data_IF_809196234732
#
_entry.id   IF_809196234732
#
_cell.length_a   1.000
_cell.length_b   1.000
_cell.length_c   1.000
_cell.angle_alpha   90.00
_cell.angle_beta   90.00
_cell.angle_gamma   90.00
#
_symmetry.space_group_name_H-M   'P 1'
#
loop_
_entity.id
_entity.type
_entity.pdbx_description
1 polymer ?
#
# COMPACT_ATOMS: atom_id res chain seq x y z
N UNK A 1 -13.30 2.02 40.94
CA UNK A 1 -13.67 2.20 39.88
C UNK A 1 -12.57 1.28 39.11
N UNK A 2 -13.21 -0.04 38.57
CA UNK A 2 -12.42 -1.04 37.75
C UNK A 2 -11.79 0.34 36.62
N UNK A 3 -10.06 0.09 35.99
CA UNK A 3 -9.69 1.06 34.77
C UNK A 3 -10.08 0.30 33.70
N UNK A 4 -10.51 1.25 33.12
CA UNK A 4 -10.98 0.87 31.75
C UNK A 4 -9.43 0.59 30.84
N UNK A 5 -9.67 -0.71 30.47
CA UNK A 5 -8.44 -1.05 29.46
C UNK A 5 -8.48 0.04 28.24
N UNK A 6 -7.54 0.52 28.41
CA UNK A 6 -7.16 1.38 26.62
C UNK A 6 -7.36 0.93 25.61
N UNK A 7 -6.74 -0.64 25.43
CA UNK A 7 -6.06 -1.25 24.21
C UNK A 7 -7.88 -2.21 23.53
N UNK A 8 -8.99 -1.68 24.66
CA UNK A 8 -10.63 -2.26 24.47
C UNK A 8 -11.31 -1.57 23.68
N UNK A 9 -10.90 -0.11 24.06
CA UNK A 9 -11.50 1.38 23.60
C UNK A 9 -10.94 1.57 22.28
N UNK A 10 -9.65 1.83 22.41
CA UNK A 10 -8.92 1.36 20.82
C UNK A 10 -9.55 0.44 19.91
N UNK A 11 -9.78 -0.84 19.90
CA UNK A 11 -10.37 -1.85 19.02
C UNK A 11 -11.51 -1.34 18.94
N UNK A 12 -12.48 -1.19 19.84
CA UNK A 12 -14.25 -0.52 19.44
C UNK A 12 -13.70 0.48 18.48
N UNK A 13 -13.00 1.60 18.78
CA UNK A 13 -12.87 2.44 17.99
C UNK A 13 -12.62 2.51 16.37
N UNK A 14 -11.95 1.15 15.90
CA UNK A 14 -11.23 0.98 14.60
C UNK A 14 -12.59 0.14 14.06
N UNK A 15 -12.89 -0.63 14.82
CA UNK A 15 -14.29 -1.44 14.13
C UNK A 15 -15.46 -0.93 14.08
N UNK A 16 -15.43 0.44 14.71
CA UNK A 16 -16.61 1.69 14.44
C UNK A 16 -16.11 2.45 13.18
N UNK A 17 -15.26 2.77 13.14
CA UNK A 17 -14.51 3.47 11.36
C UNK A 17 -14.65 2.18 9.90
N UNK A 18 -13.85 1.21 10.97
CA UNK A 18 -14.34 -0.31 9.46
C UNK A 18 -15.99 -0.37 9.38
N UNK A 19 -17.05 -0.02 10.25
CA UNK A 19 -17.88 -0.12 9.56
C UNK A 19 -18.80 0.93 9.30
N UNK A 20 -18.36 1.61 9.99
CA UNK A 20 -18.75 3.69 9.16
C UNK A 20 -18.35 3.38 7.63
N UNK A 21 -17.09 3.06 7.40
CA UNK A 21 -16.79 2.63 6.24
C UNK A 21 -17.75 1.97 5.11
N UNK A 22 -17.68 0.38 5.60
CA UNK A 22 -18.36 -0.31 4.86
C UNK A 22 -20.46 0.12 4.90
N UNK A 23 -20.86 0.98 5.82
CA UNK A 23 -22.10 1.89 5.29
C UNK A 23 -21.51 2.57 4.55
N UNK A 24 -20.86 3.06 4.48
CA UNK A 24 -21.03 4.42 3.23
C UNK A 24 -20.62 3.73 1.88
N UNK A 25 -19.65 2.44 1.61
CA UNK A 25 -19.19 1.97 0.21
C UNK A 25 -20.52 0.91 -0.10
N UNK A 26 -21.75 1.12 0.97
CA UNK A 26 -22.61 0.01 0.23
C UNK A 26 -24.01 1.24 0.43
N UNK A 27 -23.80 1.82 1.31
CA UNK A 27 -25.03 3.09 0.86
C UNK A 27 -25.01 3.74 -0.71
N UNK A 28 -23.30 4.20 -0.85
CA UNK A 28 -23.33 5.21 -1.76
C UNK A 28 -21.94 4.54 -2.59
N UNK A 29 -22.22 3.50 -3.83
CA UNK A 29 -21.41 3.09 -4.13
C UNK A 29 -21.06 3.59 -5.31
N UNK A 30 -21.02 4.45 -5.69
CA UNK A 30 -21.15 5.51 -6.90
C UNK A 30 -20.32 6.56 -6.34
N UNK A 31 -20.46 6.89 -4.99
CA UNK A 31 -19.26 7.86 -4.31
C UNK A 31 -18.01 7.41 -4.29
N UNK A 32 -17.55 6.28 -4.86
CA UNK A 32 -16.26 5.75 -5.20
C UNK A 32 -15.04 6.83 -4.98
N UNK A 33 -14.33 6.78 -3.98
CA UNK A 33 -12.82 7.92 -4.05
C UNK A 33 -11.52 6.89 -4.69
N UNK A 34 -12.17 7.01 -6.09
CA UNK A 34 -11.06 6.05 -7.08
C UNK A 34 -9.81 6.25 -7.04
N UNK A 35 -8.87 5.38 -6.42
CA UNK A 35 -7.02 5.34 -6.11
C UNK A 35 -6.72 4.49 -6.90
N UNK A 36 -5.16 4.63 -7.11
CA UNK A 36 -4.66 3.48 -7.70
C UNK A 36 -3.00 2.82 -7.16
N UNK A 37 -3.29 1.53 -7.30
CA UNK A 37 -2.11 0.92 -6.64
C UNK A 37 -1.35 0.48 -8.34
N UNK A 38 0.34 0.74 -8.55
CA UNK A 38 1.09 -0.26 -9.77
C UNK A 38 1.01 -1.64 -9.53
N UNK A 39 0.52 -2.28 -11.12
CA UNK A 39 0.59 -3.62 -10.99
C UNK A 39 1.51 -4.82 -10.70
N UNK A 40 2.49 -3.84 -10.65
CA UNK A 40 3.49 -4.82 -10.39
C UNK A 40 3.58 -4.72 -8.56
N UNK A 41 3.01 -3.57 -7.62
CA UNK A 41 3.59 -3.23 -6.41
C UNK A 41 2.62 -4.72 -5.80
N UNK A 42 1.42 -5.12 -6.74
CA UNK A 42 0.07 -5.42 -6.35
C UNK A 42 0.38 -6.86 -6.50
N UNK A 43 1.78 -7.42 -7.41
CA UNK A 43 2.23 -8.46 -7.81
C UNK A 43 3.13 -8.91 -6.86
N UNK A 44 4.58 -8.06 -6.16
CA UNK A 44 5.20 -8.41 -5.41
C UNK A 44 5.18 -6.94 -4.59
N UNK A 45 4.73 -7.26 -3.11
CA UNK A 45 4.49 -5.84 -2.28
C UNK A 45 5.75 -5.18 -1.48
N UNK A 46 5.79 -4.31 -1.17
CA UNK A 46 6.84 -3.81 -0.27
C UNK A 46 6.77 -4.67 1.24
N UNK A 47 8.15 -4.55 1.95
CA UNK A 47 8.06 -5.16 3.01
C UNK A 47 7.17 -5.00 4.01
N UNK A 48 6.32 -6.36 4.55
CA UNK A 48 5.30 -5.93 5.84
C UNK A 48 6.08 -5.18 7.26
N UNK A 49 7.11 -5.82 7.61
CA UNK A 49 7.93 -5.03 8.65
C UNK A 49 9.26 -4.43 8.34
N UNK A 50 9.87 -3.53 9.26
CA UNK A 50 11.11 -3.72 8.56
C UNK A 50 12.27 -4.69 8.69
N UNK A 51 13.31 -4.27 7.33
CA UNK A 51 13.48 -5.58 6.89
C UNK A 51 14.97 -5.89 7.73
N UNK A 52 15.71 -4.89 8.67
CA UNK A 52 16.83 -4.65 9.17
C UNK A 52 17.76 -4.18 8.00
N UNK A 53 19.00 -4.22 8.59
CA UNK A 53 20.30 -4.05 7.78
C UNK A 53 20.36 -4.93 6.77
N UNK A 54 19.74 -5.49 5.85
CA UNK A 54 20.27 -6.46 4.82
C UNK A 54 20.46 -5.49 3.89
N UNK A 55 21.37 -5.51 2.64
CA UNK A 55 22.10 -4.81 1.82
C UNK A 55 21.22 -4.33 0.54
N UNK A 56 20.23 -5.57 -0.07
CA UNK A 56 19.06 -5.55 -1.02
C UNK A 56 18.17 -6.79 -0.31
N UNK A 57 17.00 -5.80 -0.10
CA UNK A 57 15.40 -6.83 0.40
C UNK A 57 15.17 -7.10 -1.58
N UNK A 58 14.38 -7.94 -1.24
CA UNK A 58 13.71 -8.92 -2.59
C UNK A 58 12.33 -9.88 -2.31
N UNK A 59 11.86 -9.34 -3.20
CA UNK A 59 10.26 -10.69 -3.25
C UNK A 59 9.91 -10.85 -4.24
N UNK A 60 9.61 -12.49 -4.69
CA UNK A 60 9.32 -12.81 -5.40
C UNK A 60 8.13 -13.50 -5.92
N UNK A 61 7.48 -13.22 -6.84
CA UNK A 61 6.13 -13.80 -7.09
C UNK A 61 6.16 -14.37 -9.24
N UNK A 62 6.42 -15.81 -9.03
CA UNK A 62 6.87 -16.47 -10.17
C UNK A 62 7.55 -16.23 -11.10
N UNK A 63 7.73 -15.20 -12.17
CA UNK A 63 8.68 -14.41 -12.75
C UNK A 63 8.86 -13.18 -12.63
N UNK A 64 7.94 -12.98 -11.70
CA UNK A 64 8.96 -11.10 -11.09
C UNK A 64 9.34 -11.12 -9.99
N UNK A 65 10.29 -10.58 -9.66
CA UNK A 65 11.27 -10.16 -8.39
C UNK A 65 11.03 -8.63 -8.70
N UNK A 66 10.56 -8.30 -7.10
CA UNK A 66 10.33 -6.91 -6.78
C UNK A 66 12.27 -6.76 -5.53
N UNK A 67 12.97 -5.95 -6.02
CA UNK A 67 14.39 -5.93 -4.93
C UNK A 67 14.16 -4.45 -4.67
N UNK A 68 14.47 -4.17 -3.47
CA UNK A 68 14.58 -2.65 -2.89
C UNK A 68 16.15 -2.63 -2.62
N UNK A 69 16.75 -1.25 -3.22
CA UNK A 69 17.61 -0.92 -2.39
C UNK A 69 17.41 -0.01 -1.44
N UNK A 70 17.72 0.29 0.14
CA UNK A 70 17.34 1.22 0.74
C UNK A 70 18.60 2.23 0.76
N UNK A 71 18.31 3.36 1.48
CA UNK A 71 19.20 5.05 1.26
C UNK A 71 19.96 3.74 2.67
N UNK A 72 21.24 4.32 2.87
CA UNK A 72 21.97 4.24 4.23
C UNK A 72 21.91 5.44 4.95
N UNK A 73 21.49 5.67 6.11
CA UNK A 73 21.03 6.50 6.73
C UNK A 73 22.67 7.08 8.00
N UNK A 74 23.01 7.98 8.33
CA UNK A 74 23.75 8.47 8.93
C UNK A 74 24.64 7.23 9.94
N UNK A 75 23.87 6.09 10.79
CA UNK A 75 24.20 5.44 11.70
C UNK A 75 24.20 3.87 11.02
N UNK A 76 25.01 3.85 9.53
CA UNK A 76 24.61 2.77 8.96
C UNK A 76 23.69 1.90 8.49
N UNK A 77 22.65 2.63 8.83
CA UNK A 77 20.85 2.12 9.05
C UNK A 77 20.61 2.27 7.73
N UNK A 78 19.94 0.84 6.84
CA UNK A 78 19.42 0.79 6.06
C UNK A 78 17.49 1.22 6.22
N UNK A 79 17.45 2.12 5.85
CA UNK A 79 16.09 2.87 5.20
C UNK A 79 15.23 2.43 4.11
N UNK A 80 14.54 0.85 4.79
CA UNK A 80 13.82 0.51 3.55
C UNK A 80 12.38 1.44 3.82
N UNK A 81 11.44 1.26 3.36
CA UNK A 81 9.75 1.40 2.99
C UNK A 81 9.63 0.12 3.60
N UNK A 82 8.53 0.81 4.39
CA UNK A 82 7.78 -0.75 5.38
C UNK A 82 6.47 -0.06 5.40
N UNK A 83 5.30 -1.24 6.01
CA UNK A 83 4.05 -1.17 6.44
C UNK A 83 3.56 -0.38 5.93
N UNK A 84 2.46 0.52 6.54
CA UNK A 84 1.02 0.62 6.12
C UNK A 84 1.38 2.12 5.13
N UNK A 85 2.40 2.92 5.88
CA UNK A 85 2.35 4.12 5.42
C UNK A 85 2.88 4.44 3.78
N UNK A 86 4.12 4.03 3.75
CA UNK A 86 4.63 4.05 2.00
C UNK A 86 3.65 3.47 1.05
N UNK A 87 2.53 2.20 1.96
CA UNK A 87 1.60 1.70 0.95
C UNK A 87 0.35 2.96 0.60
N UNK A 88 0.05 3.70 1.45
CA UNK A 88 -0.97 4.64 1.61
C UNK A 88 -0.34 5.76 0.26
N UNK A 89 1.26 6.64 0.79
CA UNK A 89 2.03 7.27 -0.21
C UNK A 89 1.81 6.65 -1.38
N UNK A 90 2.36 5.34 -1.87
CA UNK A 90 1.98 4.87 -3.36
C UNK A 90 0.40 4.92 -3.93
N UNK A 91 -0.50 4.44 -3.16
CA UNK A 91 -1.73 4.73 -3.70
C UNK A 91 -2.25 6.87 -4.08
N UNK A 92 -2.14 7.33 -3.45
CA UNK A 92 -1.69 8.70 -3.40
C UNK A 92 -1.09 9.05 -4.63
N UNK A 93 0.30 8.75 -4.62
CA UNK A 93 1.44 8.95 -5.45
C UNK A 93 1.17 8.70 -6.75
N UNK A 94 0.67 7.18 -7.21
CA UNK A 94 0.50 6.43 -8.40
C UNK A 94 -1.48 7.32 -8.92
N UNK A 95 -1.77 7.81 -7.91
CA UNK A 95 -3.33 8.02 -8.60
C UNK A 95 -2.81 9.22 -9.42
N UNK A 96 -1.76 10.25 -8.25
CA UNK A 96 -1.45 11.84 -8.75
C UNK A 96 -1.09 11.52 -10.02
N UNK A 97 0.36 11.06 -9.83
CA UNK A 97 0.93 10.57 -11.25
C UNK A 97 0.22 10.18 -12.73
N UNK A 98 -1.13 9.36 -12.26
CA UNK A 98 -1.78 9.12 -13.48
C UNK A 98 -2.82 9.82 -13.83
N UNK A 99 -3.11 10.94 -12.90
CA UNK A 99 -3.82 12.05 -12.87
C UNK A 99 -3.36 13.20 -13.70
N UNK A 100 -2.38 13.63 -13.25
CA UNK A 100 -1.75 14.63 -14.02
C UNK A 100 -0.67 14.15 -15.41
N UNK A 101 -0.24 13.30 -15.29
CA UNK A 101 0.67 12.77 -16.53
C UNK A 101 1.82 13.51 -16.17
N UNK A 102 2.28 13.99 -15.07
CA UNK A 102 3.62 14.11 -14.45
C UNK A 102 4.22 13.76 -13.58
N UNK A 103 5.73 13.86 -13.61
CA UNK A 103 6.66 13.34 -12.83
C UNK A 103 6.90 14.23 -12.18
N UNK A 104 6.31 15.49 -12.15
CA UNK A 104 6.64 16.52 -10.86
C UNK A 104 4.93 16.25 -10.17
N UNK A 105 4.84 16.09 -8.82
CA UNK A 105 3.89 16.12 -7.93
C UNK A 105 3.82 16.71 -6.72
N UNK A 106 3.27 17.31 -6.58
CA UNK A 106 2.47 18.57 -5.68
C UNK A 106 2.16 17.97 -4.24
N UNK A 107 2.57 18.22 -3.07
CA UNK A 107 1.67 16.93 -1.85
C UNK A 107 0.93 18.25 -1.23
N UNK A 108 0.51 19.16 -2.02
CA UNK A 108 -1.18 19.64 -1.67
C UNK A 108 -0.42 20.98 -0.93
N UNK A 109 -1.42 22.08 0.04
CA UNK A 109 -1.23 23.29 0.53
C UNK A 109 -0.78 23.50 1.86
N UNK A 110 -1.42 21.99 2.52
CA UNK A 110 -0.93 21.43 3.90
C UNK A 110 -0.49 20.19 4.50
N UNK A 111 0.21 20.19 5.47
CA UNK A 111 0.68 18.52 6.00
C UNK A 111 -0.65 17.91 6.49
N UNK A 112 -1.01 18.79 7.57
CA UNK A 112 -2.77 18.15 8.31
C UNK A 112 -3.66 17.77 6.92
N UNK A 113 -3.81 18.22 6.11
CA UNK A 113 -5.01 18.00 5.03
C UNK A 113 -4.74 16.91 3.88
N UNK A 114 -3.27 16.61 3.77
CA UNK A 114 -2.26 15.77 2.71
C UNK A 114 -2.35 14.20 3.93
N UNK A 115 -2.06 14.03 5.02
CA UNK A 115 -2.50 13.94 6.21
C UNK A 115 -3.91 12.93 6.44
N UNK A 116 -5.04 13.26 6.47
CA UNK A 116 -6.55 13.00 5.99
C UNK A 116 -6.66 12.57 5.03
N UNK A 117 -6.03 12.93 4.21
CA UNK A 117 -6.44 12.49 2.80
C UNK A 117 -5.90 10.58 2.10
N UNK A 118 -4.86 10.84 3.07
CA UNK A 118 -4.12 9.65 3.15
C UNK A 118 -4.02 8.58 4.36
N UNK A 119 -5.35 8.86 5.03
CA UNK A 119 -5.69 8.34 6.25
C UNK A 119 -5.28 8.66 7.75
N UNK A 120 -4.38 9.33 7.77
CA UNK A 120 -3.57 9.44 8.94
C UNK A 120 -4.36 11.16 9.96
N UNK A 121 -3.90 10.91 11.21
CA UNK A 121 -4.81 11.61 11.79
C UNK A 121 -3.47 12.64 12.45
N UNK A 122 -3.48 14.38 11.69
CA UNK A 122 -2.68 15.17 12.23
C UNK A 122 -2.28 15.04 13.66
N UNK A 123 -3.50 15.13 14.61
CA UNK A 123 -3.86 15.38 15.82
C UNK A 123 -3.47 14.28 17.01
N UNK A 124 -2.68 13.19 16.36
CA UNK A 124 -2.75 11.79 16.80
C UNK A 124 -0.93 11.67 17.62
N UNK A 125 -1.30 11.71 19.02
CA UNK A 125 -0.22 12.10 19.98
C UNK A 125 1.14 12.88 19.38
N UNK A 126 1.94 13.05 20.54
CA UNK A 126 2.81 13.89 19.91
C UNK A 126 4.40 12.57 19.70
N UNK A 127 5.61 13.56 19.65
CA UNK A 127 6.88 12.81 19.88
C UNK A 127 7.11 11.58 18.74
N UNK A 128 7.69 10.91 18.52
CA UNK A 128 8.16 9.71 17.47
C UNK A 128 7.12 8.89 17.22
N UNK A 129 5.98 8.47 17.81
CA UNK A 129 4.95 7.58 17.41
C UNK A 129 4.03 8.28 16.92
N UNK A 130 4.02 9.53 17.28
CA UNK A 130 3.06 10.31 15.76
C UNK A 130 3.30 10.63 14.36
N UNK A 131 1.32 10.05 14.20
CA UNK A 131 1.50 10.17 12.59
C UNK A 131 2.12 11.07 11.97
N UNK A 132 2.44 12.02 12.26
CA UNK A 132 3.46 12.99 11.98
C UNK A 132 4.97 12.65 11.64
N UNK A 133 4.95 12.00 12.88
CA UNK A 133 6.54 11.43 12.43
C UNK A 133 7.12 10.45 11.80
N UNK A 134 6.11 9.30 12.00
CA UNK A 134 6.21 8.31 11.17
C UNK A 134 5.98 8.63 9.52
N UNK A 135 4.95 9.54 9.11
CA UNK A 135 4.92 10.26 7.88
C UNK A 135 6.12 10.32 7.74
N UNK A 136 6.69 11.75 7.86
CA UNK A 136 8.16 12.11 7.51
C UNK A 136 9.23 11.45 7.22
N UNK A 137 9.59 10.17 8.71
CA UNK A 137 10.20 9.10 8.27
C UNK A 137 10.28 8.05 7.21
N UNK A 138 8.57 7.82 7.07
CA UNK A 138 8.43 6.73 6.15
C UNK A 138 8.45 7.55 4.14
N UNK A 139 8.21 8.76 4.28
CA UNK A 139 8.74 9.77 2.63
C UNK A 139 10.20 9.60 2.45
N UNK A 140 10.52 10.01 3.77
CA UNK A 140 11.89 9.58 3.65
C UNK A 140 12.94 8.56 2.90
N UNK A 141 12.13 7.35 3.54
CA UNK A 141 12.43 6.09 3.34
C UNK A 141 12.04 5.49 2.12
N UNK A 142 11.04 6.28 1.52
CA UNK A 142 10.50 5.78 0.14
C UNK A 142 11.04 6.67 -0.77
N UNK A 143 11.14 7.88 -0.54
CA UNK A 143 11.45 8.66 -1.41
C UNK A 143 13.02 8.53 -2.11
N UNK A 144 14.06 8.18 -1.22
CA UNK A 144 15.21 7.90 -1.29
C UNK A 144 15.65 6.32 -1.85
N UNK A 145 14.49 5.19 -1.95
CA UNK A 145 14.70 4.21 -1.82
C UNK A 145 15.20 4.18 -3.47
N UNK A 146 15.39 2.90 -3.86
CA UNK A 146 15.57 2.59 -5.29
C UNK A 146 14.83 0.94 -5.55
N UNK A 147 13.72 1.17 -6.61
CA UNK A 147 12.87 0.19 -7.31
C UNK A 147 12.86 -0.69 -8.16
N UNK A 148 13.48 -2.47 -8.08
CA UNK A 148 13.83 -2.50 -9.25
C UNK A 148 12.63 -3.48 -9.18
N UNK A 149 12.27 -4.02 -10.53
CA UNK A 149 11.32 -5.12 -10.80
C UNK A 149 11.99 -5.57 -12.20
N UNK A 150 12.01 -6.62 -11.93
CA UNK A 150 12.25 -7.80 -12.86
C UNK A 150 11.84 -9.05 -13.10
N UNK A 151 11.28 -8.89 -14.63
CA UNK A 151 10.41 -9.84 -14.96
C UNK A 151 11.02 -11.27 -15.74
N UNK A 152 11.85 -12.38 -15.42
CA UNK A 152 12.79 -13.10 -15.69
C UNK A 152 11.89 -13.69 -17.42
N UNK A 153 12.91 -13.13 -18.52
CA UNK A 153 12.30 -14.09 -19.69
C UNK A 153 13.71 -14.93 -20.14
N UNK A 154 13.41 -15.90 -20.89
CA UNK A 154 14.15 -17.66 -20.69
C UNK A 154 15.69 -17.20 -21.10
N UNK A 155 15.96 -15.42 -21.75
CA UNK A 155 17.40 -15.64 -22.20
C UNK A 155 17.88 -14.25 -21.81
N UNK A 156 17.37 -13.14 -20.88
CA UNK A 156 17.75 -12.11 -21.17
C UNK A 156 17.76 -11.66 -19.40
N UNK A 157 18.66 -11.22 -18.75
CA UNK A 157 18.61 -10.44 -17.48
C UNK A 157 19.12 -8.84 -17.95
N UNK A 158 18.25 -8.02 -17.49
CA UNK A 158 18.31 -6.76 -17.44
C UNK A 158 17.62 -6.24 -15.87
N UNK A 159 18.83 -5.46 -15.32
CA UNK A 159 18.70 -5.05 -13.68
C UNK A 159 18.43 -3.44 -14.11
N UNK A 160 17.12 -2.88 -13.87
CA UNK A 160 17.21 -1.43 -14.06
C UNK A 160 16.53 -0.85 -13.15
N UNK A 161 17.60 -0.10 -12.14
CA UNK A 161 17.25 0.31 -10.78
C UNK A 161 16.54 1.54 -11.01
N UNK A 162 15.23 1.49 -10.65
CA UNK A 162 14.37 2.42 -10.91
C UNK A 162 14.52 3.64 -9.42
N UNK A 163 15.02 4.67 -9.40
CA UNK A 163 15.22 5.69 -8.41
C UNK A 163 13.47 5.95 -8.04
N UNK A 164 12.91 5.86 -6.87
CA UNK A 164 11.32 6.27 -6.33
C UNK A 164 11.47 7.71 -6.85
N UNK A 165 12.44 8.90 -6.81
CA UNK A 165 12.90 9.88 -7.12
C UNK A 165 13.64 10.55 -7.42
N UNK A 166 13.66 11.50 -8.54
CA UNK A 166 15.33 11.71 -9.20
C UNK A 166 15.78 13.21 -8.38
N UNK A 167 14.42 13.70 -7.85
CA UNK A 167 14.43 14.97 -7.15
C UNK A 167 13.46 14.90 -6.24
N UNK A 168 14.15 15.94 -4.73
CA UNK A 168 12.89 15.78 -3.84
C UNK A 168 13.59 17.52 -3.02
N UNK A 169 12.34 18.16 -2.60
CA UNK A 169 12.36 19.25 -2.02
C UNK A 169 11.01 18.85 -1.00
N UNK A 170 11.35 18.71 0.01
CA UNK A 170 10.96 18.77 1.19
C UNK A 170 10.74 19.78 1.91
N UNK A 171 10.27 20.99 1.88
CA UNK A 171 10.35 22.27 2.88
C UNK A 171 10.19 22.20 4.21
N UNK A 172 9.81 20.53 4.93
CA UNK A 172 9.68 20.42 6.48
C UNK A 172 10.92 20.04 7.06
N UNK A 173 12.02 19.63 6.44
CA UNK A 173 13.72 19.44 6.40
C UNK A 173 14.07 20.97 6.97
N UNK A 174 13.64 21.72 7.09
CA UNK A 174 14.12 23.25 6.75
C UNK A 174 13.46 24.27 7.79
N UNK A 175 12.35 24.14 8.44
CA UNK A 175 11.68 25.55 9.37
C UNK A 175 12.11 24.72 10.81
N UNK A 176 12.75 25.23 11.45
CA UNK A 176 12.19 25.88 12.89
C UNK A 176 11.46 26.03 13.52
N UNK A 177 10.26 26.77 12.78
CA UNK A 177 9.34 27.48 13.24
C UNK A 177 8.24 27.21 12.78
N UNK A 178 6.80 27.68 13.87
CA UNK A 178 6.16 27.50 13.63
C UNK A 178 4.37 27.60 12.61
N UNK A 179 5.47 27.47 11.46
CA UNK A 179 4.70 27.54 10.62
C UNK A 179 4.08 26.29 9.33
N UNK A 180 3.05 25.85 9.40
CA UNK A 180 2.42 25.05 9.40
C UNK A 180 2.06 24.57 7.93
N UNK A 181 2.69 24.77 7.26
CA UNK A 181 2.42 24.78 5.41
C UNK A 181 3.06 23.89 4.28
N UNK A 182 1.90 23.00 4.29
CA UNK A 182 3.52 22.42 2.84
C UNK A 182 3.47 23.14 1.83
N UNK A 183 3.20 23.99 1.48
CA UNK A 183 3.59 25.10 0.54
C UNK A 183 4.90 25.06 0.10
N UNK A 184 4.80 24.32 -1.42
CA UNK A 184 6.01 23.91 -2.17
C UNK A 184 6.85 23.14 -2.16
N UNK A 185 6.22 21.97 -1.01
CA UNK A 185 6.20 20.93 -1.80
C UNK A 185 6.45 19.68 -2.53
N UNK A 186 7.30 19.69 -3.37
CA UNK A 186 7.03 18.74 -4.52
C UNK A 186 8.09 17.81 -4.33
N UNK A 187 7.79 16.56 -5.05
CA UNK A 187 9.05 15.73 -5.61
C UNK A 187 8.66 15.04 -7.09
N UNK A 188 10.05 15.46 -7.81
CA UNK A 188 10.19 14.23 -9.08
C UNK A 188 10.45 13.27 -9.23
N UNK A 189 9.66 12.24 -9.69
CA UNK A 189 9.52 10.83 -10.00
C UNK A 189 10.76 10.52 -10.87
N UNK A 190 11.36 9.26 -10.38
CA UNK A 190 12.29 8.37 -11.80
C UNK A 190 11.58 8.23 -12.65
N UNK A 191 12.21 8.72 -13.36
CA UNK A 191 11.61 7.86 -15.30
C UNK A 191 10.86 7.18 -14.95
N UNK A 192 11.74 6.11 -15.42
CA UNK A 192 11.41 4.49 -15.27
C UNK A 192 10.31 4.00 -14.64
N UNK A 193 10.41 4.65 -13.04
CA UNK A 193 9.55 4.36 -11.90
C UNK A 193 8.15 5.44 -12.22
N UNK A 194 8.06 6.46 -12.89
CA UNK A 194 6.87 6.82 -13.30
C UNK A 194 6.01 6.16 -14.14
N UNK A 195 6.99 5.45 -15.62
CA UNK A 195 6.08 4.64 -16.59
C UNK A 195 5.69 3.58 -15.66
N UNK A 196 6.72 2.80 -15.18
CA UNK A 196 6.13 1.74 -14.36
C UNK A 196 5.26 1.65 -13.55
N UNK A 197 4.82 3.00 -12.74
CA UNK A 197 3.63 2.88 -12.16
C UNK A 197 2.71 3.39 -12.43
N UNK A 198 2.57 3.80 -13.65
CA UNK A 198 1.28 4.34 -14.58
C UNK A 198 0.86 3.54 -15.75
N UNK A 199 1.65 2.63 -16.37
CA UNK A 199 1.53 1.74 -17.40
C UNK A 199 0.08 1.10 -17.52
N UNK A 200 -0.13 0.14 -16.41
CA UNK A 200 -1.28 -0.69 -15.75
C UNK A 200 -1.96 -0.15 -14.56
N UNK A 201 -1.95 0.69 -13.81
CA UNK A 201 -2.48 1.04 -12.39
C UNK A 201 -3.99 0.27 -12.03
N UNK A 202 -3.46 -0.33 -10.97
CA UNK A 202 -5.12 -1.23 -10.49
C UNK A 202 -6.25 -0.36 -9.88
N UNK A 203 -7.31 0.10 -9.92
CA UNK A 203 -8.10 0.93 -9.12
C UNK A 203 -8.53 0.26 -8.16
N UNK A 204 -8.73 1.07 -6.83
CA UNK A 204 -9.55 0.79 -5.71
C UNK A 204 -10.42 2.01 -5.07
N UNK A 205 -10.96 1.32 -4.17
CA UNK A 205 -11.52 2.87 -3.45
C UNK A 205 -11.10 3.52 -2.16
N UNK A 206 -10.59 4.47 -1.57
CA UNK A 206 -9.66 5.21 -1.00
C UNK A 206 -10.15 4.74 0.34
N UNK A 207 -11.54 4.83 0.34
CA UNK A 207 -12.63 4.26 1.53
C UNK A 207 -11.81 3.19 2.27
N UNK A 208 -11.87 2.36 1.72
CA UNK A 208 -11.54 0.57 2.02
C UNK A 208 -10.20 1.42 2.39
N UNK A 209 -9.36 1.57 1.84
CA UNK A 209 -7.89 1.78 2.07
C UNK A 209 -7.90 2.57 3.99
N UNK A 210 -8.30 3.51 3.81
CA UNK A 210 -8.46 4.31 4.98
C UNK A 210 -8.92 3.48 6.34
N UNK A 211 -9.85 2.51 6.22
CA UNK A 211 -10.34 1.45 6.98
C UNK A 211 -9.30 0.68 7.15
N UNK A 212 -8.79 0.00 6.41
CA UNK A 212 -7.62 -0.71 6.42
C UNK A 212 -5.93 -0.73 6.92
N UNK A 213 -6.05 0.49 6.74
CA UNK A 213 -4.70 0.97 7.15
C UNK A 213 -3.76 0.89 8.16
N UNK A 214 -4.47 -0.10 9.10
CA UNK A 214 -3.71 -0.55 10.60
C UNK A 214 -2.76 -1.77 10.13
N UNK A 215 -3.66 -2.41 8.72
CA UNK A 215 -2.62 -3.73 8.08
C UNK A 215 -2.00 -3.53 7.38
N UNK A 216 -0.59 -3.71 7.03
CA UNK A 216 0.04 -3.47 5.48
C UNK A 216 -0.38 -4.93 4.51
N UNK A 217 -0.73 -5.73 5.45
CA UNK A 217 -1.51 -6.99 4.59
C UNK A 217 -2.55 -6.51 4.05
N UNK A 218 -3.69 -6.63 4.86
CA UNK A 218 -4.95 -5.94 4.41
C UNK A 218 -4.46 -4.47 2.91
N UNK A 219 -4.18 -3.96 3.05
CA UNK A 219 -3.78 -3.11 2.26
C UNK A 219 -3.40 -3.81 1.08
N UNK A 220 -2.54 -4.73 1.17
CA UNK A 220 -1.88 -5.17 0.03
C UNK A 220 -3.13 -6.34 -0.36
N UNK A 221 -3.68 -6.69 0.40
CA UNK A 221 -4.89 -8.03 -0.19
C UNK A 221 -5.88 -7.37 -0.61
N UNK A 222 -6.39 -5.94 -0.43
CA UNK A 222 -7.13 -5.21 -0.94
C UNK A 222 -6.95 -5.44 -2.08
N UNK A 223 -6.02 -4.44 -2.41
CA UNK A 223 -5.25 -3.93 -3.86
C UNK A 223 -5.18 -5.35 -4.90
N UNK A 224 -4.91 -6.51 -4.32
CA UNK A 224 -4.72 -8.28 -4.78
C UNK A 224 -6.13 -8.66 -5.24
N UNK A 225 -6.74 -8.09 -4.32
CA UNK A 225 -8.06 -8.95 -4.67
C UNK A 225 -8.99 -7.75 -5.84
N UNK A 226 -8.85 -6.62 -5.67
CA UNK A 226 -9.41 -5.98 -6.45
C UNK A 226 -8.86 -6.70 -7.95
N UNK A 227 -7.30 -6.76 -8.24
CA UNK A 227 -6.78 -7.06 -9.23
C UNK A 227 -7.09 -8.52 -9.43
N UNK A 228 -7.32 -9.66 -8.96
CA UNK A 228 -7.50 -10.75 -9.08
C UNK A 228 -9.09 -11.16 -9.50
N UNK A 229 -9.85 -10.25 -8.71
CA UNK A 229 -11.55 -10.49 -9.35
C UNK A 229 -11.53 -10.11 -10.88
N UNK A 230 -10.74 -8.92 -11.14
CA UNK A 230 -10.78 -8.63 -12.44
C UNK A 230 -9.98 -9.44 -13.25
N UNK A 231 -9.20 -9.84 -12.92
CA UNK A 231 -8.67 -11.12 -13.65
C UNK A 231 -9.68 -12.48 -14.20
N UNK A 232 -10.14 -12.88 -12.82
CA UNK A 232 -11.03 -13.80 -12.78
C UNK A 232 -12.38 -13.63 -13.48
N UNK A 233 -12.80 -11.84 -14.02
CA UNK A 233 -13.80 -11.46 -14.56
C UNK A 233 -13.55 -11.69 -16.20
N UNK A 234 -12.51 -11.62 -16.57
CA UNK A 234 -11.82 -11.22 -17.92
C UNK A 234 -11.62 -12.72 -18.01
N UNK A 235 -11.14 -13.47 -17.48
CA UNK A 235 -11.44 -14.73 -18.16
C UNK A 235 -12.71 -15.56 -18.21
N UNK A 236 -13.79 -15.24 -17.55
CA UNK A 236 -14.51 -16.04 -17.05
C UNK A 236 -14.36 -16.98 -16.33
N UNK A 237 -13.47 -17.49 -15.57
CA UNK A 237 -13.31 -18.40 -14.30
C UNK A 237 -12.70 -18.12 -13.11
N UNK A 238 -12.84 -19.30 -11.98
CA UNK A 238 -12.34 -18.91 -10.68
C UNK A 238 -10.95 -18.92 -11.01
N UNK A 239 -10.33 -17.98 -9.97
CA UNK A 239 -9.01 -17.73 -9.92
C UNK A 239 -8.36 -18.93 -8.26
N UNK A 240 -7.60 -19.71 -9.15
CA UNK A 240 -6.97 -20.81 -7.71
C UNK A 240 -5.45 -20.74 -7.76
N UNK A 241 -5.25 -20.19 -6.12
CA UNK A 241 -4.00 -19.69 -5.92
C UNK A 241 -3.63 -20.20 -4.51
N UNK A 242 -2.73 -21.00 -4.92
CA UNK A 242 -1.85 -22.01 -3.70
C UNK A 242 -1.40 -20.78 -2.63
N UNK A 243 -1.84 -21.43 -1.49
CA UNK A 243 -1.33 -20.38 -0.15
C UNK A 243 0.15 -20.48 -0.16
N UNK A 244 0.81 -21.30 -0.74
CA UNK A 244 2.22 -20.96 -0.86
C UNK A 244 2.48 -19.86 -2.17
N UNK A 245 1.84 -19.87 -3.01
CA UNK A 245 1.81 -18.77 -4.30
C UNK A 245 1.86 -17.17 -3.41
N UNK A 246 0.78 -17.63 -2.65
CA UNK A 246 0.24 -15.95 -2.01
C UNK A 246 1.26 -15.69 -0.89
N UNK A 247 1.86 -16.77 -0.28
CA UNK A 247 3.10 -16.46 0.48
C UNK A 247 4.27 -16.04 0.28
N UNK A 248 4.61 -16.58 -0.82
CA UNK A 248 5.93 -16.09 -1.76
C UNK A 248 5.26 -14.59 -2.32
N UNK A 249 4.50 -14.27 -2.75
CA UNK A 249 4.09 -13.06 -3.62
C UNK A 249 3.52 -11.88 -2.05
N UNK A 250 3.33 -11.82 -1.12
CA UNK A 250 3.12 -10.71 0.19
C UNK A 250 3.33 -11.42 1.72
N UNK A 251 3.75 -12.71 1.53
CA UNK A 251 3.63 -13.41 2.91
C UNK A 251 5.09 -13.33 3.12
N UNK A 252 6.34 -12.59 2.89
CA UNK A 252 7.88 -13.40 3.06
C UNK A 252 8.19 -13.19 4.69
N UNK A 253 7.34 -12.19 5.16
CA UNK A 253 7.86 -11.97 6.50
C UNK A 253 7.60 -12.49 7.68
N UNK A 254 6.55 -13.69 7.31
CA UNK A 254 6.26 -15.55 7.95
C UNK A 254 6.77 -16.50 7.98
N UNK A 255 7.77 -16.82 8.86
CA UNK A 255 8.15 -18.18 8.64
C UNK A 255 7.41 -19.29 8.61
N UNK A 256 6.32 -19.13 8.58
CA UNK A 256 5.10 -20.19 8.16
C UNK A 256 4.11 -20.16 7.66
N UNK A 257 3.75 -20.57 6.52
CA UNK A 257 2.45 -20.72 5.42
C UNK A 257 1.69 -20.68 5.97
N UNK A 258 1.33 -21.20 7.51
CA UNK A 258 0.11 -21.30 8.14
C UNK A 258 0.05 -20.53 8.96
N UNK A 259 0.59 -19.69 9.05
CA UNK A 259 0.59 -18.56 10.05
C UNK A 259 0.06 -17.24 8.94
N UNK A 260 0.55 -17.05 7.87
CA UNK A 260 0.60 -16.47 7.07
C UNK A 260 -0.69 -16.22 6.49
N UNK A 261 -1.15 -17.49 6.13
CA UNK A 261 -2.98 -18.19 6.32
C UNK A 261 -3.92 -17.51 7.02
N UNK A 262 -3.31 -17.53 8.39
CA UNK A 262 -4.41 -17.53 8.93
C UNK A 262 -4.86 -15.74 9.29
N UNK A 263 -3.68 -14.90 9.50
CA UNK A 263 -3.53 -13.60 9.04
C UNK A 263 -4.44 -13.25 7.87
N UNK A 264 -4.16 -13.67 6.63
CA UNK A 264 -5.12 -13.13 5.27
C UNK A 264 -6.23 -13.66 5.31
N UNK A 265 -6.65 -14.28 6.17
CA UNK A 265 -8.02 -15.00 6.73
C UNK A 265 -8.73 -13.94 7.42
N UNK A 266 -7.88 -13.85 8.61
CA UNK A 266 -8.13 -12.66 9.46
C UNK A 266 -8.62 -11.31 8.66
N UNK A 267 -7.78 -10.64 7.89
CA UNK A 267 -7.70 -9.85 6.90
C UNK A 267 -8.83 -10.03 5.98
N UNK A 268 -9.07 -10.82 5.34
CA UNK A 268 -10.29 -11.06 4.51
C UNK A 268 -11.54 -10.36 5.11
N UNK A 269 -11.68 -10.86 6.41
CA UNK A 269 -12.66 -10.88 6.86
C UNK A 269 -13.65 -9.37 7.17
N UNK A 270 -12.14 -8.60 7.30
CA UNK A 270 -12.36 -7.09 7.69
C UNK A 270 -12.95 -6.71 5.97
N UNK A 271 -11.57 -7.10 4.96
CA UNK A 271 -12.03 -7.02 3.47
C UNK A 271 -13.61 -6.96 3.02
N UNK A 272 -13.75 -7.90 3.39
CA UNK A 272 -14.89 -8.35 2.86
C UNK A 272 -16.46 -7.33 3.14
N UNK A 273 -16.45 -6.05 4.81
CA UNK A 273 -16.89 -5.42 4.90
C UNK A 273 -17.09 -4.43 4.24
N UNK A 274 -15.71 -3.88 3.21
CA UNK A 274 -15.93 -2.71 2.72
C UNK A 274 -15.56 -3.04 1.27
N UNK A 275 -15.94 -4.37 0.65
CA UNK A 275 -15.83 -4.71 -0.54
C UNK A 275 -16.99 -5.71 -0.46
N UNK A 276 -18.35 -5.57 -0.58
CA UNK A 276 -19.17 -6.49 0.23
C UNK A 276 -19.70 -7.59 -1.20
N UNK A 277 -19.33 -7.35 -2.51
CA UNK A 277 -19.55 -7.71 -3.39
C UNK A 277 -18.46 -9.14 -3.91
N UNK A 278 -17.13 -9.37 -2.84
CA UNK A 278 -16.33 -10.06 -2.92
C UNK A 278 -16.44 -11.37 -2.95
N UNK A 279 -16.84 -12.42 -3.80
CA UNK A 279 -16.75 -14.04 -3.70
C UNK A 279 -15.47 -14.60 -3.03
N UNK A 280 -14.85 -14.94 -2.16
CA UNK A 280 -14.16 -15.92 -1.90
C UNK A 280 -14.55 -17.67 -0.81
N UNK A 281 -13.81 -18.56 -1.25
CA UNK A 281 -13.69 -19.82 -1.11
C UNK A 281 -12.09 -20.24 -0.24
N UNK A 282 -12.15 -20.51 0.67
CA UNK A 282 -10.56 -20.79 1.50
C UNK A 282 -11.00 -22.76 1.72
N UNK A 283 -9.63 -23.20 0.84
CA UNK A 283 -9.16 -24.86 1.48
C UNK A 283 -8.08 -24.86 2.10
N UNK A 284 -7.83 -26.02 2.41
CA UNK A 284 -6.15 -25.74 3.27
C UNK A 284 -4.96 -25.89 2.34
N UNK A 285 -5.07 -25.91 1.04
CA UNK A 285 -3.68 -25.79 0.12
C UNK A 285 -4.36 -24.00 -0.78
N UNK A 286 -5.42 -24.13 -0.89
CA UNK A 286 -6.18 -22.88 -2.12
C UNK A 286 -6.92 -21.67 -1.41
N UNK A 287 -6.41 -20.40 -1.66
CA UNK A 287 -7.76 -20.04 -1.85
C UNK A 287 -8.58 -19.11 -3.33
N UNK A 288 -9.62 -19.25 -3.33
CA UNK A 288 -10.36 -19.55 -4.85
C UNK A 288 -11.14 -18.25 -4.27
N UNK A 289 -10.71 -17.00 -5.50
CA UNK A 289 -11.24 -15.96 -5.92
C UNK A 289 -12.39 -16.09 -7.20
N UNK A 290 -13.60 -15.75 -6.90
CA UNK A 290 -14.58 -15.72 -7.90
C UNK A 290 -14.79 -14.56 -8.38
N UNK A 291 -15.08 -14.89 -10.03
CA UNK A 291 -15.82 -13.65 -11.05
C UNK A 291 -16.92 -12.72 -9.59
N UNK A 292 -16.87 -11.85 -10.19
CA UNK A 292 -17.79 -11.28 -9.10
C UNK A 292 -17.92 -9.22 -9.39
N UNK A 293 -18.55 -8.87 -8.84
CA UNK A 293 -18.80 -6.69 -9.24
C UNK A 293 -17.25 -6.48 -8.43
N UNK A 294 -16.56 -5.77 -9.50
CA UNK A 294 -15.20 -5.00 -9.19
C UNK A 294 -15.64 -3.84 -8.13
N UNK A 295 -14.38 -3.92 -7.12
CA UNK A 295 -14.65 -2.83 -5.85
C UNK A 295 -14.81 -1.61 -6.41
N UNK A 296 -14.18 -1.21 -7.67
CA UNK A 296 -14.62 0.20 -8.57
C UNK A 296 -14.59 -0.12 -9.74
N UNK A 297 -15.68 0.10 -10.89
CA UNK A 297 -16.08 -0.13 -12.07
C UNK A 297 -14.72 0.40 -12.82
N UNK A 298 -14.04 -0.54 -13.81
CA UNK A 298 -13.24 -0.56 -14.73
C UNK A 298 -14.19 0.46 -15.51
N UNK A 299 -13.43 1.74 -16.39
CA UNK A 299 -13.48 2.69 -17.02
C UNK A 299 -12.87 2.15 -18.33
N UNK A 300 -13.80 1.40 -19.56
CA UNK A 300 -13.42 1.26 -20.70
C UNK A 300 -12.64 1.97 -21.31
#
# INVERSE_FOLDING_TARGET
MPRKDPDASKSSFFLDKLLDAAVDIKQNPEAAERVYMARHLVQCTLPHSDPGNVNIWRRRNGNVTLSIRPHIGKDDKALYPYGSIPRLLLFWMVTEATRTKSRRITLGDSLPDFMREIGLNPRNGSGERSDVARLKEQMTRLFTAQINVEQAEEAHEMNVYMPVTSKTEFWWAFKTSADRSLWDSWIELGEDFFKMVTASPVPVDMRALRALKRSPLALDLYAWLTYTVFAANKNKANRIVPWKGLHDQMGGEYARTRDFRSKTLEAIKKIKLVYPALVIESTDEYLIVHPAKTAIESKE
#
